data_IF_607026591559
#
_entry.id   IF_607026591559
#
_cell.length_a   1.000
_cell.length_b   1.000
_cell.length_c   1.000
_cell.angle_alpha   90.00
_cell.angle_beta   90.00
_cell.angle_gamma   90.00
#
_symmetry.space_group_name_H-M   'P 1'
#
loop_
_entity.id
_entity.type
_entity.pdbx_description
1 polymer ?
#
# COMPACT_ATOMS: atom_id res chain seq x y z
N UNK A 1 14.17 -2.23 7.94
CA UNK A 1 15.08 -3.02 8.37
C UNK A 1 16.63 -1.78 8.54
N UNK A 2 16.73 -1.49 7.89
CA UNK A 2 18.31 -0.78 7.78
C UNK A 2 17.73 0.65 8.75
N UNK A 3 16.40 1.68 8.71
CA UNK A 3 16.69 2.33 9.32
C UNK A 3 16.02 2.13 10.67
N UNK A 4 15.53 0.68 11.21
CA UNK A 4 15.41 -0.06 12.69
C UNK A 4 16.98 0.07 13.11
N UNK A 5 17.98 -0.53 12.34
CA UNK A 5 18.77 -1.57 12.36
C UNK A 5 19.71 -0.41 13.24
N UNK A 6 19.81 0.93 12.13
CA UNK A 6 20.49 2.21 12.79
C UNK A 6 20.18 2.98 13.91
N UNK A 7 18.76 3.05 13.81
CA UNK A 7 17.86 4.13 14.73
C UNK A 7 18.19 5.35 14.64
N UNK A 8 18.55 5.72 13.50
CA UNK A 8 18.18 7.57 13.06
C UNK A 8 17.04 8.07 12.66
N UNK A 9 16.95 9.06 12.87
CA UNK A 9 15.76 9.84 12.16
C UNK A 9 15.55 9.50 10.25
N UNK A 10 14.50 9.11 10.25
CA UNK A 10 14.61 8.40 8.90
C UNK A 10 13.37 8.49 8.54
N UNK A 11 12.75 8.38 6.89
CA UNK A 11 11.74 8.36 6.41
C UNK A 11 11.96 7.34 4.88
N UNK A 12 11.11 6.92 4.94
CA UNK A 12 10.97 6.28 3.50
C UNK A 12 9.44 6.74 2.42
N UNK A 13 10.30 7.42 1.12
CA UNK A 13 9.43 7.99 0.26
C UNK A 13 9.55 6.72 -1.27
N UNK A 14 8.07 5.93 -1.17
CA UNK A 14 7.88 5.12 -2.29
C UNK A 14 8.47 5.62 -3.94
N UNK A 15 8.91 5.05 -4.37
CA UNK A 15 8.42 5.39 -6.03
C UNK A 15 7.18 5.69 -6.59
N UNK A 16 6.42 4.98 -6.12
CA UNK A 16 5.27 5.12 -6.88
C UNK A 16 4.76 3.69 -7.57
N UNK A 17 3.47 3.59 -8.36
CA UNK A 17 2.93 2.42 -8.81
C UNK A 17 2.92 3.01 -10.02
N UNK A 18 3.55 1.83 -11.37
CA UNK A 18 2.71 2.26 -12.50
C UNK A 18 1.38 2.36 -12.73
N UNK A 19 1.22 3.37 -14.19
CA UNK A 19 -0.09 3.59 -14.54
C UNK A 19 -0.28 2.18 -15.28
N UNK A 20 -2.11 1.96 -15.15
CA UNK A 20 -2.19 0.85 -16.02
C UNK A 20 -1.82 0.91 -17.32
N UNK A 21 -1.57 -0.39 -17.91
CA UNK A 21 -1.36 -0.22 -19.97
C UNK A 21 -2.78 -0.34 -20.36
N UNK A 22 -2.80 0.01 -21.56
CA UNK A 22 -4.55 0.08 -22.19
C UNK A 22 -4.14 -0.71 -23.51
N UNK A 23 -4.98 -1.67 -24.19
CA UNK A 23 -5.46 -2.03 -25.41
C UNK A 23 -6.62 -2.22 -25.37
N UNK A 24 -7.27 -1.92 -26.47
CA UNK A 24 -8.77 -1.86 -26.77
C UNK A 24 -9.91 -1.72 -25.90
N UNK A 25 -9.58 -0.41 -24.76
CA UNK A 25 -10.04 0.19 -23.54
C UNK A 25 -10.23 -0.85 -22.71
N UNK A 26 -9.06 -2.02 -22.59
CA UNK A 26 -8.92 -3.03 -21.80
C UNK A 26 -7.65 -2.59 -21.21
N UNK A 27 -7.79 -2.66 -19.74
CA UNK A 27 -6.73 -2.19 -18.82
C UNK A 27 -5.79 -3.56 -18.62
N UNK A 28 -4.41 -3.08 -19.09
CA UNK A 28 -3.70 -4.21 -19.30
C UNK A 28 -2.31 -4.28 -18.02
N UNK A 29 -1.85 -5.11 -17.48
CA UNK A 29 -0.57 -4.87 -16.25
C UNK A 29 0.60 -6.14 -16.85
N UNK A 30 1.19 -6.41 -15.96
CA UNK A 30 2.61 -6.83 -16.33
C UNK A 30 1.73 -8.49 -15.82
N UNK A 31 0.75 -8.86 -15.30
CA UNK A 31 0.16 -9.83 -15.14
C UNK A 31 -0.54 -10.27 -16.71
N UNK A 32 -1.06 -9.58 -17.13
CA UNK A 32 -1.58 -9.81 -18.51
C UNK A 32 -0.69 -9.94 -19.26
N UNK A 33 1.00 -9.57 -19.51
CA UNK A 33 2.09 -9.86 -20.27
C UNK A 33 1.79 -11.54 -19.74
N UNK A 34 1.87 -12.07 -18.52
CA UNK A 34 2.14 -13.35 -18.25
C UNK A 34 1.13 -14.33 -18.79
N UNK A 35 0.29 -13.76 -18.57
CA UNK A 35 -0.71 -14.83 -18.70
C UNK A 35 -1.02 -14.68 -20.36
N UNK A 36 -1.42 -14.05 -21.17
CA UNK A 36 -0.96 -13.80 -22.72
C UNK A 36 -0.35 -14.79 -23.61
N UNK A 37 0.74 -15.58 -22.65
CA UNK A 37 1.52 -16.66 -23.47
C UNK A 37 0.53 -18.21 -23.47
N UNK A 38 0.04 -18.13 -21.62
CA UNK A 38 -1.11 -18.98 -21.68
C UNK A 38 -2.81 -19.04 -22.73
N UNK A 39 -2.59 -17.87 -22.54
CA UNK A 39 -4.18 -17.49 -23.85
C UNK A 39 -3.31 -18.19 -25.25
N UNK A 40 -2.74 -17.59 -25.60
CA UNK A 40 -1.95 -18.33 -27.29
C UNK A 40 -2.33 -19.38 -27.16
N UNK A 41 -1.16 -20.07 -25.73
CA UNK A 41 -1.26 -21.62 -26.37
C UNK A 41 -2.55 -22.81 -26.04
N UNK A 42 -4.05 -21.63 -25.62
CA UNK A 42 -4.98 -22.15 -25.72
C UNK A 42 -6.04 -21.65 -26.89
N UNK A 43 -5.03 -21.45 -27.58
CA UNK A 43 -5.87 -20.65 -28.98
C UNK A 43 -7.41 -19.76 -28.59
N UNK A 44 -7.30 -18.44 -27.29
CA UNK A 44 -7.99 -17.94 -26.99
C UNK A 44 -7.15 -16.39 -27.64
N UNK A 45 -6.16 -16.16 -28.09
CA UNK A 45 -5.51 -15.12 -28.57
C UNK A 45 -4.32 -15.48 -29.56
N UNK A 46 -4.55 -14.29 -30.42
CA UNK A 46 -3.18 -14.77 -32.24
C UNK A 46 -2.54 -14.74 -31.37
N UNK A 47 -0.70 -14.75 -31.95
CA UNK A 47 0.54 -14.25 -31.53
C UNK A 47 0.54 -12.51 -31.78
N UNK A 48 -0.04 -11.84 -32.84
CA UNK A 48 -0.33 -10.56 -32.91
C UNK A 48 -0.82 -10.14 -31.55
N UNK A 49 -1.98 -10.76 -31.36
CA UNK A 49 -2.74 -9.88 -29.74
C UNK A 49 -2.03 -10.23 -28.60
N UNK A 50 -1.14 -11.31 -28.75
CA UNK A 50 -0.05 -11.65 -27.86
C UNK A 50 1.22 -10.65 -27.40
N UNK A 51 1.35 -10.26 -29.00
CA UNK A 51 2.76 -9.03 -29.05
C UNK A 51 2.15 -7.88 -28.29
N UNK A 52 1.10 -7.44 -28.72
CA UNK A 52 0.30 -6.10 -28.83
C UNK A 52 0.20 -6.12 -26.67
N UNK A 53 0.02 -7.41 -26.00
CA UNK A 53 -0.24 -6.79 -25.11
C UNK A 53 1.08 -6.92 -24.07
N UNK A 54 2.22 -7.54 -24.89
CA UNK A 54 2.83 -7.64 -24.03
C UNK A 54 3.61 -6.02 -24.16
N UNK A 55 4.00 -5.40 -25.68
CA UNK A 55 3.76 -4.33 -25.68
C UNK A 55 3.26 -3.09 -25.22
N UNK A 56 2.05 -3.09 -24.89
CA UNK A 56 0.92 -2.05 -24.23
C UNK A 56 0.95 -2.47 -22.43
N UNK A 57 1.63 -3.73 -21.98
CA UNK A 57 1.42 -3.98 -20.31
C UNK A 57 2.23 -2.93 -19.78
N UNK A 58 3.39 -2.51 -20.08
CA UNK A 58 3.74 -1.60 -18.86
C UNK A 58 4.34 -0.07 -19.54
N UNK A 59 3.34 0.73 -19.45
CA UNK A 59 3.33 2.24 -20.37
C UNK A 59 4.37 2.84 -19.74
N UNK A 60 5.16 3.06 -18.49
CA UNK A 60 5.87 3.99 -18.00
C UNK A 60 6.78 3.22 -17.23
N UNK A 61 7.43 4.05 -16.25
CA UNK A 61 7.92 3.52 -14.70
C UNK A 61 6.77 3.75 -13.85
N UNK A 62 7.47 2.90 -12.48
CA UNK A 62 7.00 2.44 -11.59
C UNK A 62 6.72 1.11 -11.08
N UNK A 63 6.75 0.60 -9.90
CA UNK A 63 5.98 -0.84 -9.24
C UNK A 63 4.78 -1.67 -10.24
N UNK A 64 5.18 -2.66 -9.87
CA UNK A 64 3.54 -3.25 -10.89
C UNK A 64 2.71 -3.05 -10.21
N UNK A 65 1.45 -2.40 -10.64
CA UNK A 65 -0.11 -1.98 -10.40
C UNK A 65 -0.64 -2.25 -9.77
N UNK A 66 -0.69 -3.96 -9.46
CA UNK A 66 -1.68 -4.68 -8.42
C UNK A 66 -1.31 -4.89 -7.10
N UNK A 67 -2.19 -4.99 -6.04
CA UNK A 67 -1.89 -5.29 -4.81
C UNK A 67 -0.68 -7.03 -4.45
N UNK A 68 0.69 -6.03 -5.45
CA UNK A 68 1.14 -7.59 -5.33
C UNK A 68 2.40 -6.64 -4.20
N UNK A 69 3.64 -7.83 -3.60
CA UNK A 69 4.61 -7.94 -2.83
C UNK A 69 4.86 -5.73 -2.91
N UNK A 70 5.25 -5.11 -3.80
CA UNK A 70 5.74 -3.31 -4.16
C UNK A 70 4.57 -2.69 -3.20
N UNK A 71 3.12 -2.77 -3.91
CA UNK A 71 2.44 -2.14 -3.39
C UNK A 71 1.45 -2.44 -1.69
N UNK A 72 1.96 -3.56 -1.34
CA UNK A 72 1.35 -4.45 0.02
C UNK A 72 2.36 -3.56 1.00
N UNK A 73 3.42 -3.37 0.37
CA UNK A 73 4.66 -3.29 1.52
C UNK A 73 4.76 -1.75 1.77
N UNK A 74 4.61 -1.24 0.50
CA UNK A 74 4.72 0.44 0.32
C UNK A 74 3.20 0.62 1.83
N UNK A 75 2.23 0.22 1.33
CA UNK A 75 0.88 1.14 1.76
C UNK A 75 1.35 0.63 3.21
N UNK A 76 1.09 -0.76 3.82
CA UNK A 76 1.61 -1.10 5.12
C UNK A 76 3.11 -0.30 5.64
N UNK A 77 4.01 0.33 5.23
CA UNK A 77 5.04 1.19 5.62
C UNK A 77 4.32 2.40 5.97
N UNK A 78 3.54 2.61 5.26
CA UNK A 78 2.81 4.14 5.46
C UNK A 78 1.68 4.11 6.13
N UNK A 79 0.86 2.70 6.51
CA UNK A 79 0.30 2.43 7.91
C UNK A 79 1.19 2.35 9.14
N UNK A 80 1.97 1.83 9.28
CA UNK A 80 3.36 1.49 10.52
C UNK A 80 3.88 3.15 10.37
N UNK A 81 3.71 4.10 9.51
CA UNK A 81 4.03 5.40 9.98
C UNK A 81 5.24 5.91 9.72
N UNK A 82 5.92 5.66 8.80
CA UNK A 82 7.10 5.49 8.13
C UNK A 82 7.33 6.33 6.89
N UNK A 83 6.16 6.30 6.03
CA UNK A 83 6.21 7.06 4.57
C UNK A 83 5.12 8.10 5.27
N UNK A 84 5.48 9.64 4.48
CA UNK A 84 4.35 10.64 4.28
C UNK A 84 2.61 10.01 4.13
N UNK A 85 1.92 10.87 4.53
CA UNK A 85 0.78 10.21 3.92
C UNK A 85 0.65 10.61 2.19
N UNK A 86 -0.01 9.82 1.78
CA UNK A 86 -0.22 9.12 0.03
C UNK A 86 1.07 8.51 -0.55
N UNK A 87 1.94 8.36 0.39
CA UNK A 87 3.67 8.13 0.04
C UNK A 87 3.30 6.86 -1.19
N UNK A 88 2.41 5.33 -0.47
CA UNK A 88 2.26 4.57 -1.08
C UNK A 88 0.94 4.54 -2.23
N UNK A 89 0.18 5.37 -2.27
CA UNK A 89 -0.94 5.65 -4.12
C UNK A 89 -0.82 6.25 -4.36
N UNK A 90 0.51 7.30 -4.72
CA UNK A 90 0.48 8.75 -5.56
C UNK A 90 1.54 7.40 -6.55
N UNK A 91 1.14 7.50 -8.02
CA UNK A 91 1.79 6.63 -9.15
C UNK A 91 2.85 7.56 -9.46
N UNK A 92 3.79 6.72 -9.96
CA UNK A 92 5.52 7.18 -10.05
C UNK A 92 5.60 8.52 -10.91
N UNK A 93 4.68 8.13 -11.85
CA UNK A 93 4.73 9.41 -12.49
C UNK A 93 3.36 10.87 -12.68
N UNK A 94 2.90 10.49 -11.52
CA UNK A 94 2.36 11.66 -11.10
C UNK A 94 2.66 12.63 -10.22
N UNK A 95 2.36 14.15 -11.09
CA UNK A 95 2.88 15.52 -10.09
C UNK A 95 3.61 15.33 -8.52
N UNK A 96 2.43 14.88 -8.19
CA UNK A 96 2.36 15.21 -6.59
C UNK A 96 3.40 13.91 -6.11
N UNK A 97 3.69 13.45 -6.53
CA UNK A 97 5.41 12.18 -6.37
C UNK A 97 6.53 13.42 -6.26
N UNK A 98 6.76 14.06 -7.09
CA UNK A 98 7.94 14.85 -7.05
C UNK A 98 7.70 16.20 -5.76
N UNK A 99 6.39 16.34 -5.56
CA UNK A 99 6.36 17.26 -4.75
C UNK A 99 6.05 16.56 -3.30
N UNK A 100 6.20 15.45 -2.87
CA UNK A 100 6.28 14.63 -1.55
C UNK A 100 8.21 14.37 -1.81
N UNK A 101 8.49 14.65 -2.74
CA UNK A 101 9.97 14.32 -2.70
C UNK A 101 10.47 15.46 -1.97
N UNK A 102 9.91 16.77 -2.44
CA UNK A 102 10.26 17.96 -1.69
C UNK A 102 9.63 17.96 0.13
N UNK A 103 8.61 17.48 0.14
CA UNK A 103 7.87 17.89 1.45
C UNK A 103 9.10 17.12 2.18
N UNK A 104 9.07 15.53 1.87
CA UNK A 104 9.99 14.91 2.66
C UNK A 104 11.53 15.78 3.28
N UNK A 105 11.83 16.35 2.47
CA UNK A 105 12.63 16.91 3.14
C UNK A 105 13.00 18.10 4.19
N UNK A 106 11.32 18.56 4.74
CA UNK A 106 10.71 19.29 5.21
C UNK A 106 10.77 18.35 6.46
N UNK A 107 9.58 17.25 5.92
CA UNK A 107 9.76 16.08 6.68
C UNK A 107 10.86 15.40 7.85
N UNK A 108 11.98 15.59 7.55
CA UNK A 108 13.46 14.64 7.57
C UNK A 108 13.95 15.64 8.81
N UNK A 109 13.88 16.91 8.35
CA UNK A 109 14.08 18.22 9.46
C UNK A 109 13.44 17.92 10.39
N UNK A 110 12.20 18.02 10.52
CA UNK A 110 11.50 17.90 11.85
C UNK A 110 11.69 16.92 12.84
N UNK A 111 12.15 15.84 11.77
CA UNK A 111 12.43 14.05 13.14
C UNK A 111 13.69 14.46 13.54
N UNK A 112 14.79 15.21 13.06
CA UNK A 112 16.05 15.75 13.72
C UNK A 112 15.92 16.64 14.48
N UNK A 113 14.69 17.52 14.43
CA UNK A 113 14.59 18.51 15.60
C UNK A 113 13.99 17.34 16.78
N UNK A 114 13.12 17.29 16.48
CA UNK A 114 12.26 16.22 17.11
C UNK A 114 13.21 14.93 18.00
N UNK A 115 14.28 14.74 17.47
CA UNK A 115 14.98 13.52 17.56
C UNK A 115 14.15 12.01 17.16
N UNK A 116 13.02 12.37 17.03
CA UNK A 116 12.10 11.33 16.50
C UNK A 116 12.46 9.93 15.60
N UNK A 117 13.14 8.56 15.79
CA UNK A 117 13.72 7.65 15.48
C UNK A 117 12.55 6.57 14.86
N UNK A 118 12.85 5.67 13.97
CA UNK A 118 12.22 4.40 13.87
C UNK A 118 11.52 3.56 15.00
N UNK A 119 12.50 3.66 15.99
CA UNK A 119 11.64 2.80 17.23
C UNK A 119 11.00 3.12 17.87
N UNK A 120 11.06 4.58 17.58
CA UNK A 120 9.76 5.78 18.38
C UNK A 120 8.91 5.42 17.69
N UNK A 121 8.54 5.23 16.15
CA UNK A 121 7.06 4.89 15.30
C UNK A 121 6.92 3.46 15.21
N UNK A 122 7.90 2.74 14.66
CA UNK A 122 7.38 1.45 14.69
C UNK A 122 7.48 0.37 15.93
N UNK A 123 5.94 1.22 16.60
CA UNK A 123 5.75 0.22 17.70
C UNK A 123 4.88 -1.07 17.82
N UNK A 124 4.68 -1.72 18.54
CA UNK A 124 3.86 -2.96 18.17
C UNK A 124 2.48 -2.85 17.86
N UNK A 125 1.78 -1.84 17.97
CA UNK A 125 0.74 -1.37 18.20
C UNK A 125 0.81 -0.67 16.19
N UNK A 126 1.59 -0.02 15.75
CA UNK A 126 2.16 0.26 14.57
C UNK A 126 2.46 -0.99 13.66
N UNK A 127 2.86 -2.06 13.88
CA UNK A 127 2.51 -3.12 13.29
C UNK A 127 1.53 -3.44 13.18
N UNK A 128 0.70 -4.18 13.98
CA UNK A 128 -0.53 -4.24 14.41
C UNK A 128 -1.51 -3.55 13.02
N UNK A 129 -1.84 -1.97 13.27
CA UNK A 129 -2.15 -0.97 11.68
C UNK A 129 -1.55 -1.50 10.43
N UNK A 130 0.22 -2.05 10.40
CA UNK A 130 0.38 -2.36 8.73
C UNK A 130 -0.23 -3.48 8.51
N UNK A 131 -0.73 -4.64 9.47
CA UNK A 131 -1.20 -5.98 9.22
C UNK A 131 -2.53 -5.35 9.22
N UNK A 132 -3.29 -5.06 9.54
CA UNK A 132 -4.51 -4.50 9.89
C UNK A 132 -4.78 -4.24 7.87
N UNK A 133 -3.94 -3.00 7.51
CA UNK A 133 -3.75 -2.63 6.02
C UNK A 133 -3.91 -3.86 5.12
N UNK A 134 -2.92 -4.09 5.41
CA UNK A 134 -2.46 -5.62 4.88
C UNK A 134 -3.42 -6.56 4.92
N UNK A 135 -4.21 -7.11 5.39
CA UNK A 135 -5.31 -7.93 5.42
C UNK A 135 -6.51 -7.21 4.22
N UNK A 136 -7.28 -5.84 5.15
CA UNK A 136 -8.25 -5.10 4.23
C UNK A 136 -7.91 -5.14 2.83
N UNK A 137 -6.63 -5.29 2.30
CA UNK A 137 -6.40 -5.11 1.05
C UNK A 137 -6.24 -6.14 -0.03
N UNK A 138 -6.42 -6.58 0.62
CA UNK A 138 -6.11 -8.36 -0.21
C UNK A 138 -4.12 -8.69 -0.19
N UNK A 139 -3.36 -8.07 0.59
CA UNK A 139 -1.56 -8.16 0.85
C UNK A 139 -1.41 -9.04 0.24
N UNK A 140 -0.20 -8.84 -0.33
CA UNK A 140 0.70 -10.49 -0.78
C UNK A 140 1.09 -10.83 0.57
N UNK A 141 1.03 -12.16 0.48
CA UNK A 141 1.92 -12.93 1.63
C UNK A 141 3.38 -12.80 1.86
N UNK A 142 3.70 -11.99 0.79
CA UNK A 142 5.66 -12.08 1.09
C UNK A 142 5.51 -10.40 1.97
N UNK A 143 4.13 -10.13 2.31
CA UNK A 143 4.32 -9.20 3.51
C UNK A 143 4.44 -9.72 4.86
N UNK A 144 4.34 -11.03 5.25
CA UNK A 144 4.64 -11.91 6.60
C UNK A 144 5.96 -12.19 6.66
N UNK A 145 6.81 -12.05 5.52
CA UNK A 145 8.18 -11.91 5.56
C UNK A 145 9.00 -10.45 6.22
N UNK A 146 8.17 -10.26 5.34
CA UNK A 146 9.03 -8.50 5.60
C UNK A 146 8.59 -7.79 6.85
N UNK A 147 7.64 -8.06 6.93
CA UNK A 147 7.22 -7.47 8.37
C UNK A 147 7.90 -8.18 9.71
N UNK A 148 7.55 -9.21 9.66
CA UNK A 148 8.62 -10.15 10.50
C UNK A 148 10.38 -9.80 10.30
N UNK A 149 10.64 -9.35 9.72
CA UNK A 149 12.23 -8.64 9.26
C UNK A 149 12.14 -7.67 9.98
N UNK A 150 10.90 -6.62 9.56
CA UNK A 150 11.20 -5.54 10.19
C UNK A 150 10.93 -5.43 11.40
N UNK A 151 10.18 -6.12 12.19
CA UNK A 151 10.00 -6.30 13.57
C UNK A 151 11.11 -6.53 14.04
N UNK A 152 11.37 -7.56 13.63
CA UNK A 152 13.01 -8.10 14.14
C UNK A 152 14.32 -6.72 14.29
N UNK A 153 14.42 -5.75 13.29
CA UNK A 153 15.03 -5.34 13.37
C UNK A 153 15.16 -3.35 14.32
N UNK A 154 13.71 -3.88 15.05
CA UNK A 154 13.67 -2.51 16.06
C UNK A 154 13.96 -3.30 17.28
N UNK A 155 13.86 -4.64 17.42
CA UNK A 155 13.97 -5.39 18.50
C UNK A 155 12.44 -5.76 19.27
N UNK A 156 11.52 -5.96 17.59
CA UNK A 156 10.10 -6.28 18.39
C UNK A 156 10.01 -8.00 17.90
N UNK A 157 9.40 -8.92 18.69
CA UNK A 157 8.53 -9.71 18.22
C UNK A 157 7.14 -9.64 17.87
N UNK A 158 7.34 -10.22 16.48
CA UNK A 158 6.13 -10.09 15.89
C UNK A 158 6.28 -11.73 15.17
N UNK A 159 4.92 -12.49 15.11
CA UNK A 159 5.20 -13.92 14.69
C UNK A 159 4.05 -14.41 13.52
N UNK A 160 3.96 -15.22 13.11
CA UNK A 160 2.82 -15.44 12.59
C UNK A 160 1.10 -15.74 12.87
N UNK A 161 1.98 -16.12 13.89
CA UNK A 161 0.34 -16.50 14.55
C UNK A 161 -0.62 -15.41 14.89
N UNK A 162 0.27 -13.50 15.28
CA UNK A 162 -0.38 -12.79 15.14
C UNK A 162 -0.77 -12.23 13.91
N UNK A 163 -0.83 -12.63 12.43
CA UNK A 163 -0.77 -12.42 11.60
C UNK A 163 -1.93 -13.24 11.03
N UNK A 164 -2.27 -14.13 11.58
CA UNK A 164 -3.33 -15.36 11.75
C UNK A 164 -4.56 -14.60 12.84
N UNK A 165 -4.21 -14.10 13.43
CA UNK A 165 -5.01 -12.98 15.22
C UNK A 165 -5.86 -12.10 14.09
N UNK A 166 -4.75 -11.30 13.15
CA UNK A 166 -5.50 -10.18 12.28
C UNK A 166 -6.25 -10.78 11.19
N UNK A 167 -5.99 -11.87 10.75
CA UNK A 167 -6.73 -11.95 9.41
C UNK A 167 -7.62 -12.85 9.45
N UNK A 168 -8.16 -13.47 11.07
CA UNK A 168 -9.09 -13.75 11.66
C UNK A 168 -10.45 -12.84 11.99
N UNK A 169 -9.99 -11.68 11.94
CA UNK A 169 -10.80 -10.15 12.39
C UNK A 169 -10.85 -9.15 11.21
N UNK A 170 -10.15 -9.30 10.34
CA UNK A 170 -10.17 -8.11 9.70
C UNK A 170 -10.93 -8.74 8.31
N UNK A 171 -11.98 -8.40 7.71
CA UNK A 171 -12.39 -8.72 6.83
C UNK A 171 -11.16 -7.98 5.09
N UNK A 172 -11.61 -8.86 3.92
CA UNK A 172 -10.77 -8.47 2.71
C UNK A 172 -11.88 -7.26 2.41
N UNK A 173 -11.46 -6.01 1.86
CA UNK A 173 -12.26 -5.31 1.89
C UNK A 173 -11.77 -4.40 0.39
N UNK A 174 -10.35 -4.73 -0.39
CA UNK A 174 -10.21 -3.92 -1.10
C UNK A 174 -9.87 -4.92 -2.89
N UNK A 175 -11.12 -4.39 -3.80
CA UNK A 175 -11.23 -5.10 -4.87
C UNK A 175 -9.78 -5.00 -5.85
N UNK A 176 -8.49 -5.49 -5.48
CA UNK A 176 -7.68 -5.66 -6.62
C UNK A 176 -7.26 -6.34 -6.81
N UNK A 177 -6.58 -6.41 -8.31
CA UNK A 177 -5.44 -7.52 -8.46
C UNK A 177 -4.90 -8.20 -7.63
N UNK A 178 -4.43 -9.27 -7.49
CA UNK A 178 -4.82 -10.10 -8.63
C UNK A 178 -6.25 -10.76 -8.42
N UNK A 179 -6.76 -10.71 -7.17
CA UNK A 179 -7.82 -11.14 -7.07
C UNK A 179 -9.40 -10.69 -7.54
N UNK A 180 -9.08 -8.97 -7.56
CA UNK A 180 -10.15 -8.10 -8.20
C UNK A 180 -10.10 -7.68 -9.18
N UNK A 181 -10.65 -6.53 -9.57
CA UNK A 181 -10.71 -5.43 -10.62
C UNK A 181 -9.77 -4.43 -11.00
N UNK A 182 -9.11 -3.78 -9.91
CA UNK A 182 -8.48 -2.72 -9.93
C UNK A 182 -7.09 -2.34 -9.65
N UNK A 183 -6.34 -1.24 -9.49
CA UNK A 183 -5.03 -1.42 -9.48
C UNK A 183 -4.82 -0.03 -8.48
N UNK A 184 -3.68 -0.36 -8.10
CA UNK A 184 -3.32 1.09 -6.95
C UNK A 184 -3.78 2.47 -7.45
N UNK A 185 -3.37 2.71 -8.77
CA UNK A 185 -3.67 3.87 -9.24
C UNK A 185 -4.86 4.26 -9.14
N UNK A 186 -6.20 3.54 -9.24
CA UNK A 186 -7.59 3.65 -8.70
C UNK A 186 -8.08 4.12 -7.45
N UNK A 187 -6.86 3.55 -6.54
CA UNK A 187 -7.03 4.04 -5.13
C UNK A 187 -6.88 5.51 -5.20
N UNK A 188 -5.47 6.32 -5.70
CA UNK A 188 -5.36 7.05 -5.42
C UNK A 188 -6.54 8.10 -5.67
N UNK A 189 -7.21 7.80 -7.08
CA UNK A 189 -8.72 8.61 -7.02
C UNK A 189 -9.54 8.57 -6.50
N UNK A 190 -10.18 7.92 -5.52
CA UNK A 190 -10.87 7.92 -4.73
C UNK A 190 -10.30 7.92 -3.24
N UNK A 191 -9.30 8.60 -3.00
CA UNK A 191 -8.43 9.34 -2.01
C UNK A 191 -7.37 8.78 -1.33
N UNK A 192 -7.05 7.58 -1.84
CA UNK A 192 -4.99 7.10 -1.57
C UNK A 192 -5.39 6.09 -0.93
N UNK A 193 -4.72 5.78 0.19
CA UNK A 193 -4.19 4.85 1.25
C UNK A 193 -4.27 5.66 2.46
N UNK A 194 -4.34 7.21 2.96
CA UNK A 194 -5.26 7.79 3.89
C UNK A 194 -6.38 7.53 4.05
N UNK A 195 -7.32 7.68 2.94
CA UNK A 195 -8.72 7.35 2.98
C UNK A 195 -9.00 6.06 3.38
N UNK A 196 -8.59 4.78 2.66
CA UNK A 196 -8.61 3.61 3.20
C UNK A 196 -8.41 3.44 5.22
N UNK A 197 -7.13 4.33 5.48
CA UNK A 197 -6.98 4.33 6.59
C UNK A 197 -7.93 4.38 7.64
N UNK A 198 -8.35 5.87 7.23
CA UNK A 198 -9.46 6.92 8.11
C UNK A 198 -10.61 6.39 8.12
N UNK A 199 -11.03 5.17 6.93
CA UNK A 199 -12.26 4.42 7.08
C UNK A 199 -11.93 3.57 8.19
N UNK A 200 -10.73 2.69 8.38
CA UNK A 200 -10.51 1.64 9.12
C UNK A 200 -10.50 2.37 10.86
N UNK A 201 -9.94 3.14 10.71
CA UNK A 201 -9.75 4.24 11.97
C UNK A 201 -11.27 4.78 12.23
N UNK A 202 -12.33 4.85 11.60
CA UNK A 202 -13.83 5.47 12.23
C UNK A 202 -14.46 3.68 12.61
N UNK A 203 -13.61 3.12 11.98
CA UNK A 203 -14.69 1.08 12.44
C UNK A 203 -13.97 0.88 13.53
N UNK A 204 -12.65 1.65 14.35
CA UNK A 204 -12.27 1.52 15.52
C UNK A 204 -11.50 0.09 15.42
N UNK A 205 -10.91 -0.09 13.71
CA UNK A 205 -9.86 -1.11 13.34
C UNK A 205 -8.41 -1.39 13.46
N UNK A 206 -7.93 0.55 13.25
CA UNK A 206 -6.73 0.53 13.75
C UNK A 206 -6.37 1.57 14.90
N UNK A 207 -5.46 1.75 15.20
CA UNK A 207 -5.13 2.49 16.42
C UNK A 207 -4.39 4.05 16.19
N UNK A 208 -4.85 5.24 16.14
CA UNK A 208 -4.85 6.26 15.87
C UNK A 208 -3.81 7.16 16.80
N UNK A 209 -3.14 6.59 17.37
CA UNK A 209 -2.26 6.86 18.73
C UNK A 209 -0.69 6.42 18.53
N UNK A 210 -0.68 6.02 16.87
CA UNK A 210 0.45 5.61 16.97
C UNK A 210 0.87 7.13 16.35
N UNK A 211 2.47 7.29 16.20
CA UNK A 211 3.57 8.20 15.97
C UNK A 211 3.90 8.17 14.62
N UNK A 212 3.77 9.09 13.75
CA UNK A 212 4.42 8.78 12.23
C UNK A 212 5.34 10.10 12.34
N UNK A 213 6.24 9.76 10.73
CA UNK A 213 6.96 11.16 10.28
C UNK A 213 6.59 12.27 10.02
N UNK A 214 5.35 12.24 9.80
CA UNK A 214 5.02 13.84 10.26
C UNK A 214 5.47 14.38 11.32
N UNK A 215 5.63 13.80 12.53
CA UNK A 215 5.55 14.25 13.60
C UNK A 215 4.29 14.31 14.39
N UNK A 216 3.25 13.87 13.77
CA UNK A 216 1.71 13.78 14.57
C UNK A 216 1.36 12.16 14.43
N UNK A 217 0.58 11.90 15.89
CA UNK A 217 -0.28 10.53 15.33
C UNK A 217 -1.06 10.74 14.12
N UNK A 218 -1.38 9.24 13.64
CA UNK A 218 -2.10 8.34 12.88
C UNK A 218 -3.46 9.39 12.76
N UNK A 219 -4.06 9.38 13.72
CA UNK A 219 -5.05 10.13 14.28
C UNK A 219 -5.41 11.96 13.32
N UNK A 220 -4.31 12.09 13.73
CA UNK A 220 -4.50 13.78 13.80
C UNK A 220 -3.87 13.92 12.03
N UNK A 221 -3.24 13.11 11.38
CA UNK A 221 -2.78 13.25 9.85
C UNK A 221 -4.25 12.42 9.54
N UNK A 222 -5.01 12.18 9.90
CA UNK A 222 -6.06 11.85 8.72
C UNK A 222 -7.47 12.58 8.78
N UNK A 223 -7.17 13.10 10.30
CA UNK A 223 -8.02 14.49 10.93
C UNK A 223 -8.63 15.44 9.50
N UNK A 224 -7.32 16.02 8.63
CA UNK A 224 -6.77 16.76 7.94
C UNK A 224 -7.26 15.99 6.37
N UNK A 225 -7.56 14.88 6.23
CA UNK A 225 -7.68 14.61 4.86
C UNK A 225 -9.13 14.16 4.31
N UNK A 226 -9.01 13.55 3.22
CA UNK A 226 -10.69 14.07 2.87
C UNK A 226 -10.66 12.04 2.94
N UNK A 227 -12.15 11.65 3.28
CA UNK A 227 -12.19 10.17 3.30
C UNK A 227 -11.85 9.26 1.84
N UNK A 228 -12.98 8.17 2.10
CA UNK A 228 -13.01 7.66 0.69
C UNK A 228 -13.96 8.33 -0.08
N UNK A 229 -14.19 8.31 -1.53
CA UNK A 229 -15.09 9.30 -2.59
C UNK A 229 -16.09 8.86 -2.42
N UNK A 230 -17.11 9.63 -2.35
CA UNK A 230 -18.59 8.74 -2.32
C UNK A 230 -19.03 7.75 -3.70
N UNK A 231 -20.00 7.13 -3.35
CA UNK A 231 -20.04 6.11 -4.41
C UNK A 231 -18.98 5.21 -4.95
N UNK A 232 -17.43 5.08 -4.44
CA UNK A 232 -16.27 4.30 -4.72
C UNK A 232 -17.06 2.88 -4.54
N UNK A 233 -16.59 2.14 -6.13
CA UNK A 233 -16.58 0.40 -5.89
C UNK A 233 -15.68 -0.43 -5.37
N UNK A 234 -14.26 0.12 -5.16
CA UNK A 234 -13.11 0.17 -4.77
C UNK A 234 -13.01 -1.29 -3.31
N UNK A 235 -12.89 -0.20 -2.41
CA UNK A 235 -13.33 -0.59 -0.84
C UNK A 235 -14.42 -0.55 -0.61
N UNK A 236 -14.86 -2.11 -0.20
CA UNK A 236 -16.24 -2.28 0.18
C UNK A 236 -16.41 -1.96 1.77
N UNK A 237 -17.32 -1.98 2.28
CA UNK A 237 -17.65 -1.72 3.53
C UNK A 237 -17.74 -2.89 4.69
N UNK A 238 -17.19 -2.76 5.59
CA UNK A 238 -16.68 -3.86 6.76
C UNK A 238 -18.04 -4.80 6.62
N UNK A 239 -19.24 -4.10 6.17
CA UNK A 239 -20.26 -4.74 6.80
C UNK A 239 -20.71 -5.58 5.73
N UNK A 240 -20.33 -5.31 4.90
CA UNK A 240 -20.36 -6.52 3.21
C UNK A 240 -18.62 -6.64 2.68
N UNK A 241 -18.06 -6.91 3.28
CA UNK A 241 -16.62 -7.14 2.29
C UNK A 241 -16.83 -8.04 1.42
N UNK A 242 -15.20 -8.44 0.46
CA UNK A 242 -15.60 -9.63 -0.38
C UNK A 242 -15.52 -10.47 0.15
N UNK A 243 -14.74 -10.62 1.18
CA UNK A 243 -14.67 -12.24 1.99
C UNK A 243 -14.72 -11.35 3.90
N UNK A 244 -15.50 -12.11 4.85
CA UNK A 244 -15.77 -12.43 6.07
C UNK A 244 -14.03 -12.11 6.99
N UNK A 245 -13.03 -12.89 5.99
CA UNK A 245 -11.54 -13.45 6.69
C UNK A 245 -11.04 -14.17 5.63
#
# INVERSE_FOLDING_TARGET
>A
IAMGRFNRPSIMVYGGTIAPGCLNNQKLDIVSAFQSYGEYLAGTITDETRKEIVQKSCPGAGACGGMYTANTMSSAIEALGMSLPYSSSIPAEHPDKLDECIRAGAAIRKLLELDLKPRDIMTREAFENAMVLIVALGGSTNAVLHMLAIARSVGLELTIDDFQSVSDRIPLLADFKPSGKYVMADLQEIGGTPAVMKYLLEKGLINGDCMTVTGKTVAENLAELPGLKEGQDIIHAVENPIKPT
#
